data_IF_693984275341
#
_entry.id   IF_693984275341
#
_cell.length_a   1.000
_cell.length_b   1.000
_cell.length_c   1.000
_cell.angle_alpha   90.00
_cell.angle_beta   90.00
_cell.angle_gamma   90.00
#
_symmetry.space_group_name_H-M   'P 1'
#
loop_
_entity.id
_entity.type
_entity.pdbx_description
1 polymer ?
#
# COMPACT_ATOMS: atom_id res chain seq x y z
N UNK A 1 6.47 -13.91 11.05
CA UNK A 1 7.88 -14.54 10.38
C UNK A 1 8.19 -14.06 8.84
N UNK A 2 6.96 -14.08 8.30
CA UNK A 2 6.75 -13.09 7.01
C UNK A 2 6.32 -11.64 7.14
N UNK A 3 6.19 -10.94 8.56
CA UNK A 3 6.11 -10.12 8.44
C UNK A 3 7.26 -9.03 8.85
N UNK A 4 8.58 -9.98 8.95
CA UNK A 4 10.06 -8.91 9.74
C UNK A 4 10.63 -8.70 8.56
N UNK A 5 9.92 -8.73 7.19
CA UNK A 5 11.18 -8.47 5.66
C UNK A 5 10.86 -7.36 5.74
N UNK A 6 12.53 -6.96 5.74
CA UNK A 6 12.45 -5.15 5.55
C UNK A 6 12.58 -5.58 3.97
N UNK A 7 12.62 -4.06 3.40
CA UNK A 7 12.90 -3.40 1.95
C UNK A 7 13.69 -4.15 1.46
N UNK A 8 15.22 -4.27 1.90
CA UNK A 8 16.22 -5.23 1.32
C UNK A 8 15.65 -6.61 1.56
N UNK A 9 14.86 -7.30 2.04
CA UNK A 9 14.63 -8.66 1.92
C UNK A 9 13.52 -8.85 0.57
N UNK A 10 12.90 -7.64 0.89
CA UNK A 10 12.03 -7.67 -0.60
C UNK A 10 12.87 -7.68 -2.25
N UNK A 11 13.46 -6.82 -1.94
CA UNK A 11 14.55 -6.30 -3.41
C UNK A 11 15.45 -7.86 -3.80
N UNK A 12 15.92 -8.65 -2.41
CA UNK A 12 16.59 -9.62 -2.56
C UNK A 12 15.91 -10.85 -3.21
N UNK A 13 14.49 -10.74 -2.75
CA UNK A 13 13.46 -11.82 -3.34
C UNK A 13 13.14 -11.85 -4.91
N UNK A 14 13.05 -10.10 -5.38
CA UNK A 14 12.77 -9.68 -6.45
C UNK A 14 14.01 -9.94 -7.82
N UNK A 15 15.05 -9.74 -7.10
CA UNK A 15 16.34 -10.37 -7.64
C UNK A 15 16.60 -11.57 -8.12
N UNK A 16 16.24 -12.74 -7.25
CA UNK A 16 16.20 -14.05 -7.10
C UNK A 16 15.27 -14.40 -8.41
N UNK A 17 13.91 -13.96 -7.78
CA UNK A 17 12.67 -13.86 -8.92
C UNK A 17 13.05 -13.50 -10.49
N UNK A 18 13.57 -12.69 -10.18
CA UNK A 18 14.34 -11.92 -11.66
C UNK A 18 15.37 -13.32 -12.60
N UNK A 19 16.57 -13.64 -11.60
CA UNK A 19 17.15 -14.33 -11.88
C UNK A 19 16.72 -15.85 -12.65
N UNK A 20 15.80 -16.41 -11.52
CA UNK A 20 15.20 -17.51 -11.91
C UNK A 20 14.25 -17.59 -13.19
N UNK A 21 13.45 -16.87 -13.62
CA UNK A 21 12.73 -16.49 -14.13
C UNK A 21 13.42 -15.81 -15.82
N UNK A 22 14.27 -14.92 -15.59
CA UNK A 22 14.51 -14.11 -16.44
C UNK A 22 13.89 -12.70 -16.61
N UNK A 23 15.22 -11.52 -16.79
CA UNK A 23 14.35 -10.26 -16.78
C UNK A 23 13.59 -10.02 -17.51
N UNK A 24 14.01 -10.68 -19.08
CA UNK A 24 12.95 -10.48 -20.25
C UNK A 24 11.81 -11.46 -19.92
N UNK A 25 11.33 -12.11 -19.45
CA UNK A 25 10.05 -12.85 -19.14
C UNK A 25 9.57 -12.47 -18.15
N UNK A 26 10.18 -11.95 -17.03
CA UNK A 26 9.38 -11.26 -15.82
C UNK A 26 7.75 -10.33 -16.51
N UNK A 27 8.26 -9.01 -17.77
CA UNK A 27 7.52 -8.60 -17.86
C UNK A 27 6.01 -8.95 -18.71
N UNK A 28 6.82 -10.31 -19.63
CA UNK A 28 5.91 -10.98 -20.38
C UNK A 28 4.90 -11.69 -19.57
N UNK A 29 5.66 -12.29 -18.49
CA UNK A 29 4.48 -13.16 -17.78
C UNK A 29 3.29 -12.13 -17.02
N UNK A 30 3.85 -10.99 -16.53
CA UNK A 30 2.53 -9.95 -15.81
C UNK A 30 2.42 -9.79 -16.50
N UNK A 31 2.20 -9.40 -18.05
CA UNK A 31 1.70 -8.73 -19.45
C UNK A 31 0.51 -10.28 -19.83
N UNK A 32 0.98 -11.84 -19.82
CA UNK A 32 -0.14 -12.98 -19.99
C UNK A 32 -0.58 -12.58 -18.86
N UNK A 33 -0.28 -12.63 -17.83
CA UNK A 33 -1.47 -12.87 -16.22
C UNK A 33 -2.55 -11.41 -16.38
N UNK A 34 -1.92 -10.49 -16.32
CA UNK A 34 -3.15 -9.41 -16.91
C UNK A 34 -4.16 -9.49 -18.02
N UNK A 35 -3.66 -10.04 -19.27
CA UNK A 35 -4.66 -9.94 -20.07
C UNK A 35 -5.42 -10.94 -19.79
N UNK A 36 -5.13 -12.03 -19.25
CA UNK A 36 -6.44 -13.73 -18.75
C UNK A 36 -6.97 -12.68 -17.77
N UNK A 37 -6.50 -12.03 -16.60
CA UNK A 37 -7.31 -11.04 -15.56
C UNK A 37 -8.54 -10.19 -16.62
N UNK A 38 -8.36 -9.33 -17.12
CA UNK A 38 -8.90 -8.89 -18.06
C UNK A 38 -10.06 -9.15 -19.16
N UNK A 39 -9.44 -10.45 -19.38
CA UNK A 39 -10.21 -11.36 -20.49
C UNK A 39 -11.56 -11.74 -19.26
N UNK A 40 -10.97 -12.92 -18.08
CA UNK A 40 -11.79 -12.79 -17.10
C UNK A 40 -12.79 -11.80 -16.63
N UNK A 41 -12.30 -10.90 -16.47
CA UNK A 41 -13.54 -9.58 -16.05
C UNK A 41 -14.43 -9.18 -17.20
N UNK A 42 -13.81 -9.39 -18.66
CA UNK A 42 -14.80 -8.97 -19.75
C UNK A 42 -16.26 -10.14 -19.52
N UNK A 43 -15.40 -11.27 -19.80
CA UNK A 43 -16.69 -12.26 -19.57
C UNK A 43 -17.41 -12.23 -18.34
N UNK A 44 -17.14 -12.22 -17.53
CA UNK A 44 -17.66 -11.93 -16.49
C UNK A 44 -18.92 -10.88 -16.72
N UNK A 45 -18.64 -9.66 -17.29
CA UNK A 45 -19.46 -8.15 -17.24
C UNK A 45 -20.20 -8.94 -18.77
N UNK A 46 -20.09 -9.64 -19.54
CA UNK A 46 -20.80 -9.85 -20.65
C UNK A 46 -21.93 -11.16 -19.88
N UNK A 47 -21.32 -11.77 -19.56
CA UNK A 47 -22.32 -12.92 -19.07
C UNK A 47 -23.79 -12.16 -18.20
N UNK A 48 -23.21 -11.57 -17.10
CA UNK A 48 -24.19 -11.05 -16.22
C UNK A 48 -24.99 -9.86 -16.98
N UNK A 49 -24.56 -9.14 -17.88
CA UNK A 49 -25.79 -8.09 -19.30
C UNK A 49 -26.44 -9.03 -19.90
N UNK A 50 -26.16 -10.64 -20.39
CA UNK A 50 -27.01 -11.60 -21.33
C UNK A 50 -28.10 -11.83 -19.98
N UNK A 51 -27.41 -12.20 -18.96
CA UNK A 51 -28.52 -12.75 -17.66
C UNK A 51 -29.29 -11.95 -17.55
N UNK A 52 -29.11 -10.25 -17.22
CA UNK A 52 -29.92 -9.29 -17.03
C UNK A 52 -30.91 -9.29 -17.73
N UNK A 53 -30.70 -9.46 -18.96
CA UNK A 53 -31.25 -9.31 -20.27
C UNK A 53 -32.54 -10.36 -20.37
N UNK A 54 -32.17 -11.68 -20.37
CA UNK A 54 -33.05 -12.60 -20.45
C UNK A 54 -33.73 -13.45 -19.08
N UNK A 55 -33.02 -12.68 -17.92
CA UNK A 55 -33.55 -13.09 -16.30
C UNK A 55 -34.64 -11.92 -15.59
N UNK A 56 -34.28 -10.99 -16.29
CA UNK A 56 -34.85 -9.99 -15.40
C UNK A 56 -34.00 -9.10 -14.38
N UNK A 57 -34.35 -7.69 -14.05
CA UNK A 57 -33.68 -6.72 -13.04
C UNK A 57 -33.13 -7.80 -11.58
N UNK A 58 -33.91 -9.40 -11.45
CA UNK A 58 -33.96 -9.52 -10.06
C UNK A 58 -32.34 -10.32 -9.41
N UNK A 59 -31.62 -10.31 -10.51
CA UNK A 59 -30.22 -10.67 -10.45
C UNK A 59 -28.97 -9.62 -10.32
N UNK A 60 -29.94 -8.24 -9.84
CA UNK A 60 -28.62 -7.31 -10.14
C UNK A 60 -27.25 -7.06 -9.22
N UNK A 61 -27.70 -7.93 -8.24
CA UNK A 61 -26.93 -7.68 -7.21
C UNK A 61 -25.99 -7.69 -7.23
N UNK A 62 -24.84 -8.89 -8.42
CA UNK A 62 -23.85 -9.21 -8.28
C UNK A 62 -22.64 -8.02 -8.79
N UNK A 63 -22.39 -7.28 -7.79
CA UNK A 63 -21.08 -6.34 -8.04
C UNK A 63 -20.47 -6.65 -7.74
N UNK A 64 -19.97 -7.21 -9.40
CA UNK A 64 -18.42 -7.33 -10.16
C UNK A 64 -17.59 -6.52 -10.66
N UNK A 65 -18.40 -5.49 -10.80
CA UNK A 65 -18.27 -4.46 -11.44
C UNK A 65 -16.76 -3.23 -10.60
N UNK A 66 -16.82 -3.18 -9.40
CA UNK A 66 -15.96 -2.21 -8.79
C UNK A 66 -14.53 -2.45 -8.45
N UNK A 67 -13.89 -3.74 -9.39
CA UNK A 67 -12.12 -3.55 -8.89
C UNK A 67 -11.73 -2.21 -10.43
N UNK A 68 -12.20 -0.79 -10.48
CA UNK A 68 -11.87 -0.18 -11.89
C UNK A 68 -10.24 -0.41 -11.39
N UNK A 69 -9.33 -0.11 -12.18
CA UNK A 69 -7.87 -0.77 -11.83
C UNK A 69 -7.12 0.89 -11.56
N UNK A 70 -7.99 2.48 -12.62
CA UNK A 70 -7.63 3.20 -12.49
C UNK A 70 -7.78 3.72 -10.95
N UNK A 71 -8.67 3.51 -10.08
CA UNK A 71 -9.13 3.65 -8.43
C UNK A 71 -8.25 3.07 -7.80
N UNK A 72 -7.51 1.74 -7.83
CA UNK A 72 -6.57 0.77 -7.35
C UNK A 72 -4.85 1.72 -7.90
N UNK A 73 -5.00 2.15 -8.68
CA UNK A 73 -3.33 2.81 -9.28
C UNK A 73 -4.20 4.12 -8.41
N UNK A 74 -4.48 4.42 -8.37
CA UNK A 74 -4.43 6.39 -7.79
C UNK A 74 -4.80 5.93 -6.04
N UNK A 75 -5.66 5.23 -5.67
CA UNK A 75 -5.25 4.84 -4.03
C UNK A 75 -3.71 3.97 -3.63
N UNK A 76 -3.12 3.31 -4.65
CA UNK A 76 -1.71 2.73 -4.44
C UNK A 76 -1.23 3.91 -4.39
N UNK A 77 -0.43 4.44 -5.28
CA UNK A 77 -0.24 6.16 -5.60
C UNK A 77 -0.32 6.92 -4.56
N UNK A 78 -1.23 7.31 -4.22
CA UNK A 78 -1.93 8.14 -2.84
C UNK A 78 -1.70 7.48 -1.29
N UNK A 79 -1.56 6.31 -1.58
CA UNK A 79 -0.96 5.25 -0.32
C UNK A 79 0.45 5.44 -0.20
N UNK A 80 1.76 4.94 -1.61
CA UNK A 80 2.84 5.30 -1.21
C UNK A 80 3.23 6.71 -1.36
N UNK A 81 2.56 7.68 -1.30
CA UNK A 81 3.05 9.26 -1.47
C UNK A 81 3.07 9.63 0.12
N UNK A 82 1.80 9.11 1.13
CA UNK A 82 1.49 9.46 2.01
C UNK A 82 2.54 8.87 3.11
N UNK A 83 2.89 7.27 2.38
CA UNK A 83 3.73 7.04 3.47
C UNK A 83 5.29 7.71 3.52
N UNK A 84 5.44 7.62 2.14
CA UNK A 84 6.89 8.55 2.15
C UNK A 84 6.86 10.05 2.89
N UNK A 85 6.09 10.85 2.54
CA UNK A 85 5.35 11.92 3.42
C UNK A 85 5.72 11.72 5.07
N UNK A 86 4.70 10.69 5.63
CA UNK A 86 4.69 10.42 6.87
C UNK A 86 6.34 10.32 7.88
N UNK A 87 6.97 9.59 6.87
CA UNK A 87 8.38 9.62 7.61
C UNK A 87 9.36 10.69 7.81
N UNK A 88 9.11 11.96 6.87
CA UNK A 88 9.52 13.25 6.95
C UNK A 88 8.96 13.69 8.13
N UNK A 89 7.38 13.40 8.33
CA UNK A 89 6.82 14.50 9.66
C UNK A 89 7.28 13.42 11.03
N UNK A 90 7.46 11.96 11.21
CA UNK A 90 7.64 11.75 12.08
C UNK A 90 9.10 11.49 12.53
N UNK A 91 9.87 12.09 11.78
CA UNK A 91 11.43 12.72 11.60
C UNK A 91 11.87 14.38 12.14
N UNK A 92 10.42 15.07 11.90
CA UNK A 92 10.19 16.16 12.32
C UNK A 92 9.47 16.59 13.47
N UNK A 93 9.17 15.43 13.97
CA UNK A 93 8.16 15.36 15.16
C UNK A 93 9.09 15.31 16.30
N UNK A 94 10.11 14.77 15.97
CA UNK A 94 11.38 14.58 16.96
C UNK A 94 11.64 15.72 17.96
N UNK A 95 10.84 16.03 19.10
CA UNK A 95 11.39 16.48 20.54
C UNK A 95 12.73 17.03 20.79
N UNK A 96 13.58 16.79 20.09
CA UNK A 96 14.95 17.44 20.72
C UNK A 96 14.74 18.77 20.75
N UNK A 97 13.98 19.91 20.42
CA UNK A 97 13.70 21.27 20.54
C UNK A 97 12.71 21.22 21.44
N UNK A 98 12.55 20.59 22.06
CA UNK A 98 11.25 20.53 23.23
C UNK A 98 12.24 20.32 24.97
N UNK A 99 12.98 19.56 24.60
CA UNK A 99 13.81 18.86 25.65
C UNK A 99 15.16 19.74 25.88
N UNK A 100 15.23 21.11 24.94
CA UNK A 100 16.60 21.83 25.42
C UNK A 100 16.51 23.02 26.05
N UNK A 101 15.23 23.41 26.14
CA UNK A 101 14.98 25.04 26.42
C UNK A 101 14.39 24.98 28.33
N UNK A 102 15.04 23.75 29.16
CA UNK A 102 14.82 24.33 30.27
C UNK A 102 15.88 23.66 31.32
N UNK A 103 17.04 24.36 30.91
CA UNK A 103 18.61 23.68 31.02
C UNK A 103 19.18 24.83 31.96
N UNK A 104 18.28 25.75 32.55
CA UNK A 104 19.16 26.72 33.65
C UNK A 104 18.27 27.31 34.38
N UNK A 105 17.47 26.16 35.41
CA UNK A 105 17.17 26.39 37.04
C UNK A 105 17.77 26.24 37.80
N UNK A 106 18.92 26.21 38.67
CA UNK A 106 19.07 25.40 39.55
C UNK A 106 18.11 25.60 40.75
N UNK A 107 17.47 24.69 41.19
CA UNK A 107 16.40 24.58 42.69
C UNK A 107 17.78 24.14 43.35
N UNK A 108 17.70 25.41 44.24
CA UNK A 108 18.47 25.21 45.31
C UNK A 108 17.20 25.23 46.52
N UNK A 109 17.27 23.47 47.13
CA UNK A 109 17.01 22.94 48.28
C UNK A 109 17.06 23.39 49.34
N UNK A 110 16.02 23.64 50.09
CA UNK A 110 16.11 23.42 51.23
C UNK A 110 17.15 24.20 52.59
N UNK A 111 16.04 24.98 53.55
CA UNK A 111 17.18 25.24 54.67
C UNK A 111 15.26 25.42 55.40
N UNK A 112 14.88 25.15 56.46
CA UNK A 112 14.38 25.12 57.83
C UNK A 112 15.35 25.52 58.93
N UNK A 113 14.63 25.96 59.52
CA UNK A 113 15.02 25.93 61.01
C UNK A 113 15.53 27.09 61.65
N UNK A 114 14.43 27.42 63.01
CA UNK A 114 14.84 28.18 64.10
C UNK A 114 14.98 30.18 63.75
#
# INVERSE_FOLDING_TARGET
>A
MFFDMGPLEVIAIAVIAIVVLGPEKLPKAIQEVSAVIRKMRSLSQTAQNEIRKELGPEYSHLDLGELNPRNLTRKALSGAERTLRLDDLAKSVDLNKVLTEDRTRPTFTKATKY
#
